data_IF_325774213739
#
_entry.id   IF_325774213739
#
_cell.length_a   1.000
_cell.length_b   1.000
_cell.length_c   1.000
_cell.angle_alpha   90.00
_cell.angle_beta   90.00
_cell.angle_gamma   90.00
#
_symmetry.space_group_name_H-M   'P 1'
#
loop_
_entity.id
_entity.type
_entity.pdbx_description
1 polymer ?
#
# COMPACT_ATOMS: atom_id res chain seq x y z
N UNK A 1 4.81 31.40 -4.39
CA UNK A 1 5.30 30.73 -3.48
C UNK A 1 4.78 29.25 -3.97
N UNK A 2 5.24 28.19 -3.97
CA UNK A 2 4.70 26.54 -4.56
C UNK A 2 4.49 26.14 -2.80
N UNK A 3 3.36 25.57 -2.14
CA UNK A 3 2.55 25.63 -1.30
C UNK A 3 2.93 23.65 -1.63
N UNK A 4 3.68 23.06 -0.25
CA UNK A 4 3.38 21.90 -0.79
C UNK A 4 2.28 21.40 -0.54
N UNK A 5 1.66 19.94 -0.79
CA UNK A 5 0.59 19.47 -0.09
C UNK A 5 0.79 19.45 1.69
N UNK A 6 -0.31 19.10 1.90
CA UNK A 6 -0.17 18.98 3.85
C UNK A 6 -1.35 17.91 3.72
N UNK A 7 -1.01 17.66 5.30
CA UNK A 7 -2.25 17.08 6.07
C UNK A 7 -2.55 17.92 7.15
N UNK A 8 -3.79 17.72 7.65
CA UNK A 8 -4.46 18.58 8.74
C UNK A 8 -5.98 17.20 9.53
N UNK A 9 -5.28 17.69 10.55
CA UNK A 9 -5.97 16.40 11.35
C UNK A 9 -6.80 17.69 12.63
N UNK A 10 -8.57 18.01 11.95
CA UNK A 10 -9.62 18.88 12.59
C UNK A 10 -9.28 18.61 14.09
N UNK A 11 -9.02 17.49 14.81
CA UNK A 11 -9.26 16.74 16.11
C UNK A 11 -7.90 16.54 16.56
N UNK A 12 -7.29 16.78 17.30
CA UNK A 12 -6.24 15.85 17.37
C UNK A 12 -5.91 15.79 19.04
N UNK A 13 -7.00 15.50 19.76
CA UNK A 13 -7.43 15.48 21.04
C UNK A 13 -6.57 13.98 21.00
N UNK A 14 -6.59 13.04 22.30
CA UNK A 14 -6.34 11.92 22.81
C UNK A 14 -7.41 10.73 22.44
N UNK A 15 -7.63 9.77 21.84
CA UNK A 15 -8.81 8.79 22.00
C UNK A 15 -8.70 7.99 22.06
N UNK A 16 -9.66 7.11 22.70
CA UNK A 16 -9.58 5.82 23.01
C UNK A 16 -9.32 4.84 21.89
N UNK A 17 -8.84 3.68 21.95
CA UNK A 17 -9.05 2.48 21.31
C UNK A 17 -10.64 1.86 20.58
N UNK A 18 -10.11 1.89 19.48
CA UNK A 18 -11.35 2.09 18.14
C UNK A 18 -12.10 3.16 18.25
N UNK A 19 -11.76 3.92 18.55
CA UNK A 19 -12.00 5.70 17.87
C UNK A 19 -11.95 5.78 16.94
N UNK A 20 -12.97 6.51 15.82
CA UNK A 20 -12.22 7.00 14.75
C UNK A 20 -11.72 8.92 14.77
N UNK A 21 -10.64 8.96 13.86
CA UNK A 21 -9.85 10.55 13.71
C UNK A 21 -10.02 11.12 12.61
N UNK A 22 -10.68 11.86 12.38
CA UNK A 22 -11.12 11.90 10.87
C UNK A 22 -9.69 12.69 10.36
N UNK A 23 -9.12 12.47 9.66
CA UNK A 23 -8.03 13.03 8.59
C UNK A 23 -8.37 13.23 7.02
N UNK A 24 -7.61 14.79 6.80
CA UNK A 24 -7.48 15.44 5.66
C UNK A 24 -6.15 16.07 5.43
N UNK A 25 -6.11 15.61 3.99
CA UNK A 25 -5.05 15.45 2.69
C UNK A 25 -5.82 16.86 2.02
N UNK A 26 -4.64 18.13 1.90
CA UNK A 26 -5.01 19.02 1.08
C UNK A 26 -4.08 19.06 0.15
N UNK A 27 -4.29 19.19 -1.53
CA UNK A 27 -3.29 18.71 -2.31
C UNK A 27 -3.57 20.41 -3.07
N UNK A 28 -2.88 21.16 -2.87
CA UNK A 28 -2.95 23.13 -3.39
C UNK A 28 -2.31 22.85 -4.86
N UNK A 29 -3.39 23.47 -5.79
CA UNK A 29 -3.00 24.03 -7.36
C UNK A 29 -1.99 23.74 -7.23
N UNK A 30 -1.54 23.13 -8.31
CA UNK A 30 0.01 23.15 -8.99
C UNK A 30 -0.10 24.31 -10.20
N UNK A 31 0.96 24.58 -10.63
CA UNK A 31 1.29 25.14 -11.87
C UNK A 31 1.02 24.39 -12.94
N UNK A 32 0.61 24.64 -14.25
CA UNK A 32 0.52 23.45 -15.13
C UNK A 32 1.62 22.90 -15.27
N UNK A 33 1.94 21.69 -15.40
CA UNK A 33 2.85 21.26 -16.02
C UNK A 33 2.46 20.28 -17.32
N UNK A 34 2.57 20.89 -18.67
CA UNK A 34 1.74 20.47 -19.36
C UNK A 34 2.28 18.77 -19.89
N UNK A 35 1.11 17.78 -19.42
CA UNK A 35 1.86 16.77 -20.11
C UNK A 35 0.64 16.25 -21.37
N UNK A 36 1.51 15.97 -22.71
CA UNK A 36 0.00 16.34 -23.75
C UNK A 36 0.27 14.26 -23.28
N UNK A 37 0.29 13.65 -22.45
CA UNK A 37 -0.08 12.24 -22.79
C UNK A 37 -0.39 12.06 -21.60
N UNK A 38 -0.16 12.12 -20.00
CA UNK A 38 -1.14 12.02 -18.95
C UNK A 38 -2.34 12.51 -19.00
N UNK A 39 -3.14 12.05 -19.16
CA UNK A 39 -5.08 12.37 -18.68
C UNK A 39 -5.65 11.66 -17.67
N UNK A 40 -6.03 12.48 -16.17
CA UNK A 40 -7.02 11.45 -15.59
C UNK A 40 -7.79 10.62 -16.34
N UNK A 41 -8.52 9.22 -15.53
CA UNK A 41 -9.53 8.87 -16.11
C UNK A 41 -10.89 10.04 -16.06
N UNK A 42 -12.21 9.48 -16.53
CA UNK A 42 -12.82 10.68 -16.77
C UNK A 42 -13.49 10.73 -15.00
N UNK A 43 -13.91 12.09 -14.55
CA UNK A 43 -14.29 12.27 -13.09
C UNK A 43 -13.15 11.61 -12.00
N UNK A 44 -12.09 10.88 -12.00
CA UNK A 44 -11.00 10.77 -11.46
C UNK A 44 -9.98 11.94 -10.85
N UNK A 45 -9.88 12.25 -9.75
CA UNK A 45 -8.97 13.21 -9.79
C UNK A 45 -7.18 13.29 -10.59
N UNK A 46 -6.30 14.01 -10.36
CA UNK A 46 -5.55 14.20 -11.32
C UNK A 46 -4.57 13.60 -10.39
N UNK A 47 -4.51 13.55 -8.96
CA UNK A 47 -3.54 13.06 -8.08
C UNK A 47 -4.05 11.68 -7.15
N UNK A 48 -3.09 11.05 -6.98
CA UNK A 48 -3.53 9.82 -5.75
C UNK A 48 -2.66 10.31 -4.78
N UNK A 49 -3.49 10.32 -3.40
CA UNK A 49 -3.10 10.14 -2.27
C UNK A 49 -2.95 8.74 -1.30
N UNK A 50 -1.19 8.87 -0.99
CA UNK A 50 -1.15 7.47 -0.15
C UNK A 50 -1.22 8.09 1.11
N UNK A 51 -1.95 7.88 2.06
CA UNK A 51 -1.42 8.24 3.80
C UNK A 51 -1.64 6.36 4.56
N UNK A 52 -0.73 6.92 5.04
CA UNK A 52 -0.76 5.72 6.94
C UNK A 52 -0.35 6.51 7.92
N UNK A 53 -1.13 6.27 8.35
CA UNK A 53 -1.32 6.77 10.10
C UNK A 53 -0.22 5.74 10.79
N UNK A 54 0.86 6.37 11.39
CA UNK A 54 2.42 5.52 11.56
C UNK A 54 2.57 5.82 13.43
N UNK A 55 2.90 4.92 13.74
CA UNK A 55 3.06 4.61 15.40
C UNK A 55 4.14 4.96 16.00
N UNK A 56 4.33 5.81 16.57
CA UNK A 56 5.94 6.73 16.19
C UNK A 56 6.43 5.51 17.57
N UNK A 57 5.87 4.20 17.83
CA UNK A 57 6.78 3.78 19.23
C UNK A 57 7.28 2.15 18.65
N UNK A 58 5.48 1.81 18.31
CA UNK A 58 5.61 0.58 17.58
C UNK A 58 5.55 0.38 16.08
N UNK A 59 5.96 1.56 15.29
CA UNK A 59 6.21 1.72 13.89
C UNK A 59 4.44 1.25 13.34
N UNK A 60 4.13 0.68 13.69
CA UNK A 60 2.55 0.23 13.00
C UNK A 60 2.66 1.24 12.16
N UNK A 61 1.97 0.88 10.70
CA UNK A 61 1.40 1.20 9.81
C UNK A 61 -0.22 1.09 9.61
N UNK A 62 -1.10 1.84 9.61
CA UNK A 62 -2.54 1.59 9.55
C UNK A 62 -2.52 2.81 8.33
N UNK A 63 -3.32 2.14 6.82
CA UNK A 63 -3.18 2.57 6.21
C UNK A 63 -4.86 3.40 6.24
N UNK A 64 -5.09 4.74 5.42
CA UNK A 64 -5.77 5.67 5.72
C UNK A 64 -6.93 5.69 4.18
N UNK A 65 -8.30 4.79 3.87
CA UNK A 65 -8.80 5.13 2.40
C UNK A 65 -9.12 6.38 2.51
N UNK A 66 -8.58 7.59 2.16
CA UNK A 66 -8.89 8.93 1.50
C UNK A 66 -9.70 8.68 0.64
N UNK A 67 -10.99 9.70 0.38
CA UNK A 67 -12.09 9.92 -0.18
C UNK A 67 -11.90 11.10 -0.87
N UNK A 68 -11.98 11.96 -2.06
CA UNK A 68 -11.93 12.90 -2.76
C UNK A 68 -13.37 13.82 -2.18
N UNK A 69 -12.98 14.62 -1.38
CA UNK A 69 -14.73 15.50 -1.19
C UNK A 69 -15.23 15.88 -2.42
N UNK A 70 -16.98 15.52 -2.26
CA UNK A 70 -18.13 15.67 -3.68
C UNK A 70 -17.97 17.26 -3.85
N UNK A 71 -16.92 17.48 -4.65
CA UNK A 71 -16.48 18.68 -5.48
C UNK A 71 -16.07 19.03 -6.80
N UNK A 72 -16.49 19.25 -7.54
CA UNK A 72 -16.31 19.27 -8.91
C UNK A 72 -14.81 19.30 -9.30
N UNK A 73 -14.38 20.60 -8.23
CA UNK A 73 -13.38 21.20 -8.28
C UNK A 73 -11.85 20.11 -8.23
N UNK A 74 -12.39 19.07 -7.23
CA UNK A 74 -11.59 17.95 -7.59
C UNK A 74 -11.53 17.35 -8.28
N UNK A 75 -11.34 17.44 -9.72
CA UNK A 75 -11.49 16.84 -10.83
C UNK A 75 -10.55 18.27 -12.12
N UNK A 76 -10.71 19.32 -11.55
CA UNK A 76 -9.64 20.30 -11.89
C UNK A 76 -8.15 20.38 -11.50
N UNK A 77 -7.38 20.10 -12.70
CA UNK A 77 -6.19 20.42 -12.12
C UNK A 77 -5.55 21.48 -11.77
N UNK A 78 -6.00 22.87 -12.07
CA UNK A 78 -5.47 24.07 -11.37
C UNK A 78 -6.44 24.25 -10.75
N UNK A 79 -6.77 23.39 -9.66
CA UNK A 79 -7.78 23.74 -8.38
C UNK A 79 -7.15 22.81 -7.04
N UNK A 80 -7.11 23.48 -6.21
CA UNK A 80 -7.00 22.60 -5.23
C UNK A 80 -7.87 21.64 -4.95
N UNK A 81 -7.39 20.24 -4.34
CA UNK A 81 -7.92 18.86 -4.41
C UNK A 81 -8.00 18.69 -3.00
N UNK A 82 -9.12 18.17 -2.41
CA UNK A 82 -9.30 17.31 -0.51
C UNK A 82 -9.39 16.46 -0.47
N UNK A 83 -9.22 15.56 0.05
CA UNK A 83 -9.08 14.26 0.26
C UNK A 83 -9.55 13.98 2.23
N UNK A 84 -10.27 12.89 2.25
CA UNK A 84 -11.07 12.81 3.68
C UNK A 84 -11.06 11.51 3.96
N UNK A 85 -11.01 11.07 5.16
CA UNK A 85 -11.16 9.87 5.35
C UNK A 85 -11.34 9.66 7.18
N UNK A 86 -12.27 8.78 7.69
CA UNK A 86 -12.06 8.84 9.08
C UNK A 86 -11.18 7.20 9.29
N UNK A 87 -10.47 7.51 9.88
CA UNK A 87 -9.05 6.20 10.43
C UNK A 87 -9.45 6.01 11.98
N UNK A 88 -9.47 4.51 11.59
CA UNK A 88 -9.98 3.32 12.78
C UNK A 88 -8.60 3.26 13.22
N UNK A 89 -8.15 3.75 14.75
CA UNK A 89 -7.20 3.31 15.23
C UNK A 89 -7.42 2.22 16.96
N UNK A 90 -6.26 1.29 16.74
CA UNK A 90 -6.68 0.38 17.53
C UNK A 90 -6.29 0.14 18.16
N UNK A 91 -4.19 0.52 17.72
CA UNK A 91 -3.20 -0.34 18.61
C UNK A 91 -2.77 0.95 19.61
N UNK A 92 -1.98 1.35 20.87
CA UNK A 92 -1.74 1.83 21.93
C UNK A 92 -0.64 2.52 21.13
N UNK A 93 -0.75 3.73 20.95
CA UNK A 93 0.70 4.81 20.18
C UNK A 93 0.26 6.12 20.35
N UNK A 94 1.28 7.01 19.63
CA UNK A 94 0.94 8.37 18.85
C UNK A 94 1.56 8.11 17.34
N UNK A 95 0.23 8.18 16.56
CA UNK A 95 0.07 7.92 14.93
C UNK A 95 0.39 9.39 15.04
N UNK A 96 1.84 9.31 13.83
CA UNK A 96 2.09 10.57 13.57
C UNK A 96 1.37 10.06 11.53
N UNK A 97 1.08 11.01 11.00
CA UNK A 97 0.71 10.92 9.12
C UNK A 97 2.11 11.04 8.75
N UNK A 98 1.83 9.72 7.92
CA UNK A 98 3.01 9.72 6.60
C UNK A 98 2.66 9.32 5.13
N UNK A 99 2.73 10.26 4.19
CA UNK A 99 1.70 9.92 2.59
C UNK A 99 2.70 10.32 1.96
N UNK A 100 2.77 10.39 0.60
CA UNK A 100 2.44 10.44 -0.53
C UNK A 100 1.75 11.07 -1.36
N UNK A 101 2.13 11.94 -2.30
CA UNK A 101 0.67 12.37 -3.76
C UNK A 101 1.90 11.26 -4.83
N UNK A 102 1.24 10.00 -5.40
CA UNK A 102 1.27 10.49 -7.09
C UNK A 102 0.83 10.42 -7.65
N UNK A 103 1.06 9.92 -8.85
CA UNK A 103 0.04 9.77 -9.97
C UNK A 103 -0.61 8.70 -10.88
N UNK A 104 -1.91 8.30 -10.37
CA UNK A 104 -2.14 6.91 -10.80
C UNK A 104 -3.62 6.98 -11.32
N UNK A 105 -3.88 5.86 -11.91
CA UNK A 105 -5.31 6.03 -12.85
C UNK A 105 -5.83 7.66 -14.10
N UNK A 106 -4.43 7.43 -14.65
CA UNK A 106 -4.54 8.36 -15.94
C UNK A 106 -4.67 7.13 -17.15
N UNK A 107 -4.93 7.55 -18.15
CA UNK A 107 -5.10 7.04 -19.66
C UNK A 107 -2.97 7.48 -20.01
N UNK A 108 -2.90 6.81 -20.59
CA UNK A 108 -1.66 6.83 -21.22
C UNK A 108 -0.31 7.49 -20.42
N UNK A 109 0.63 6.75 -19.78
CA UNK A 109 1.68 7.45 -19.33
C UNK A 109 3.25 6.46 -20.09
N UNK A 110 3.23 7.34 -21.64
CA UNK A 110 3.80 6.74 -22.47
C UNK A 110 5.76 6.06 -22.01
N UNK A 111 6.18 5.13 -22.28
CA UNK A 111 7.36 4.60 -21.61
C UNK A 111 8.40 5.54 -22.63
N UNK A 112 9.08 6.24 -22.70
CA UNK A 112 10.55 7.08 -22.96
C UNK A 112 10.10 7.46 -24.16
N UNK A 113 10.15 9.04 -24.80
CA UNK A 113 10.27 9.49 -26.18
C UNK A 113 9.71 10.68 -25.53
N UNK A 114 8.23 10.99 -24.65
CA UNK A 114 7.56 11.96 -24.60
C UNK A 114 7.67 12.55 -23.46
N UNK A 115 8.39 12.29 -22.41
CA UNK A 115 8.50 13.23 -21.36
C UNK A 115 7.30 13.11 -20.18
N UNK A 116 7.61 11.50 -20.07
CA UNK A 116 6.52 10.56 -18.82
C UNK A 116 6.21 11.67 -17.66
N UNK A 117 5.55 12.07 -17.33
CA UNK A 117 5.58 11.85 -15.82
C UNK A 117 6.09 11.57 -14.75
N UNK A 118 6.83 12.15 -14.12
CA UNK A 118 7.97 11.70 -13.02
C UNK A 118 7.27 10.23 -12.72
N UNK A 119 7.73 8.70 -11.69
CA UNK A 119 6.75 8.53 -10.96
C UNK A 119 6.76 8.61 -9.70
N UNK A 120 8.29 9.52 -9.33
CA UNK A 120 8.73 9.32 -7.84
C UNK A 120 7.73 10.52 -7.42
N UNK A 121 7.55 9.69 -5.89
CA UNK A 121 6.24 9.92 -4.74
C UNK A 121 7.06 11.02 -4.49
N UNK A 122 5.68 12.28 -4.29
CA UNK A 122 6.15 13.32 -3.70
C UNK A 122 5.49 13.73 -2.48
N UNK A 123 6.56 13.98 -1.51
CA UNK A 123 5.94 13.53 0.03
C UNK A 123 4.80 14.56 0.29
N UNK A 124 3.87 13.86 1.40
CA UNK A 124 3.43 15.30 1.81
C UNK A 124 4.20 16.13 3.02
N UNK A 125 3.61 17.24 3.13
CA UNK A 125 3.92 17.85 4.39
C UNK A 125 3.48 17.28 5.08
N UNK A 126 4.11 17.14 6.79
CA UNK A 126 3.76 17.25 8.12
C UNK A 126 3.90 18.06 9.13
N UNK A 127 2.96 18.38 9.40
CA UNK A 127 3.48 19.55 10.72
C UNK A 127 3.64 18.68 11.48
N UNK A 128 5.07 19.68 12.40
CA UNK A 128 5.56 19.35 13.69
C UNK A 128 5.22 18.68 15.06
N UNK A 129 3.57 19.10 14.91
CA UNK A 129 3.02 18.74 16.08
C UNK A 129 2.14 17.95 15.90
N UNK A 130 1.73 17.38 14.72
CA UNK A 130 0.82 16.51 14.33
C UNK A 130 0.94 15.44 14.34
N UNK A 131 0.14 14.40 15.38
CA UNK A 131 -0.07 13.55 15.55
C UNK A 131 -1.46 13.25 16.75
N UNK A 132 -2.25 11.90 17.13
CA UNK A 132 -2.84 11.56 17.63
C UNK A 132 -2.48 10.50 18.68
N UNK A 133 -2.59 10.29 19.55
CA UNK A 133 -2.55 9.90 20.78
C UNK A 133 -3.72 8.93 21.06
N UNK A 134 -3.48 7.86 20.80
CA UNK A 134 -4.05 6.44 20.97
C UNK A 134 -3.94 5.95 22.59
N UNK A 135 -4.77 5.93 23.54
CA UNK A 135 -4.97 5.15 24.63
C UNK A 135 -5.77 4.18 25.01
N UNK A 136 -5.16 3.08 25.76
CA UNK A 136 -6.13 2.14 26.49
C UNK A 136 -6.14 2.18 27.67
N UNK A 137 -7.60 3.57 28.01
CA UNK A 137 -7.77 3.63 29.62
C UNK A 137 -8.04 2.23 30.82
N UNK A 138 -8.84 1.56 29.77
CA UNK A 138 -9.19 0.50 30.44
C UNK A 138 -8.75 -1.10 30.44
N UNK A 139 -7.49 -1.01 29.38
CA UNK A 139 -6.42 -2.23 29.82
C UNK A 139 -7.17 -2.79 28.59
N UNK A 140 -8.02 -2.96 28.37
CA UNK A 140 -9.28 -4.39 27.33
C UNK A 140 -8.88 -4.43 26.09
N UNK A 141 -7.85 -3.61 25.12
CA UNK A 141 -7.67 -3.93 24.22
C UNK A 141 -8.25 -5.18 22.95
N UNK A 142 -8.96 -5.61 22.32
CA UNK A 142 -9.19 -6.87 21.85
C UNK A 142 -8.20 -7.07 20.81
N UNK A 143 -7.12 -6.10 20.31
CA UNK A 143 -6.79 -6.32 19.16
C UNK A 143 -5.12 -6.07 19.63
N UNK A 144 -4.28 -6.94 20.86
CA UNK A 144 -3.30 -6.81 21.15
C UNK A 144 -2.79 -8.16 20.31
N UNK A 145 -1.31 -8.16 19.71
CA UNK A 145 -1.03 -8.33 19.34
C UNK A 145 -0.37 -9.61 19.54
N UNK A 146 -0.31 -9.74 20.97
CA UNK A 146 0.04 -11.47 21.77
C UNK A 146 -0.91 -12.31 20.98
N UNK A 147 -2.63 -11.69 21.02
CA UNK A 147 -4.18 -12.40 20.60
C UNK A 147 -4.07 -12.84 19.30
N UNK A 148 -3.17 -12.08 18.17
CA UNK A 148 -3.63 -12.35 16.38
C UNK A 148 -3.57 -13.71 16.04
N UNK A 149 -2.65 -14.79 16.79
CA UNK A 149 -2.70 -16.04 16.47
C UNK A 149 -4.21 -17.01 16.60
N UNK A 150 -4.43 -16.56 18.02
CA UNK A 150 -5.72 -16.93 18.07
C UNK A 150 -6.91 -16.27 17.51
N UNK A 151 -7.02 -15.47 16.40
CA UNK A 151 -7.71 -15.33 15.92
C UNK A 151 -8.38 -16.45 14.50
N UNK A 152 -9.63 -16.37 13.91
CA UNK A 152 -10.15 -17.16 13.16
C UNK A 152 -9.46 -17.12 11.79
N UNK A 153 -9.13 -17.91 11.40
CA UNK A 153 -9.01 -17.76 9.56
C UNK A 153 -9.72 -16.84 8.82
N UNK A 154 -9.40 -16.04 8.12
CA UNK A 154 -9.74 -14.80 7.47
C UNK A 154 -10.77 -15.58 6.23
N UNK A 155 -12.14 -15.55 6.03
CA UNK A 155 -12.47 -16.04 4.91
C UNK A 155 -12.94 -14.71 3.76
N UNK A 156 -12.93 -13.53 4.06
CA UNK A 156 -13.09 -12.31 2.78
C UNK A 156 -11.50 -12.19 2.64
N UNK A 157 -11.30 -11.83 1.38
CA UNK A 157 -9.68 -10.98 1.13
C UNK A 157 -10.10 -9.87 1.40
N UNK A 158 -8.94 -8.72 1.64
CA UNK A 158 -9.06 -7.31 1.97
C UNK A 158 -9.39 -6.78 3.54
N UNK A 159 -9.13 -8.04 4.46
CA UNK A 159 -9.49 -8.07 5.72
C UNK A 159 -8.65 -7.11 6.11
N UNK A 160 -9.90 -5.40 7.05
CA UNK A 160 -8.68 -4.42 7.57
C UNK A 160 -7.95 -4.70 8.68
N UNK A 161 -6.91 -3.99 8.45
CA UNK A 161 -5.86 -4.41 9.40
C UNK A 161 -4.58 -3.63 9.53
N UNK A 162 -3.75 -3.93 9.68
CA UNK A 162 -2.44 -2.90 9.97
C UNK A 162 -0.95 -3.75 9.37
N UNK A 163 -0.52 -2.52 8.73
CA UNK A 163 1.01 -3.10 8.10
C UNK A 163 2.34 -3.32 9.86
N UNK A 164 2.80 -4.60 9.78
CA UNK A 164 3.95 -4.40 10.69
C UNK A 164 5.28 -4.66 10.32
N UNK A 165 6.54 -4.36 10.40
CA UNK A 165 7.69 -4.78 10.71
C UNK A 165 8.01 -6.68 11.00
N UNK A 166 8.22 -7.58 10.44
CA UNK A 166 7.96 -8.94 10.86
C UNK A 166 9.12 -9.09 12.22
N UNK A 167 9.98 -8.29 12.25
CA UNK A 167 10.97 -8.02 13.29
C UNK A 167 10.53 -7.81 14.36
N UNK A 168 9.21 -7.04 14.59
CA UNK A 168 8.95 -6.61 15.63
C UNK A 168 7.61 -7.15 16.10
N UNK A 169 7.40 -8.61 15.85
CA UNK A 169 6.05 -9.15 16.03
C UNK A 169 6.18 -10.22 17.47
N UNK A 170 5.75 -10.67 17.80
CA UNK A 170 6.06 -11.07 19.64
C UNK A 170 5.89 -12.29 19.54
N UNK A 171 5.91 -13.13 18.06
CA UNK A 171 5.48 -14.57 18.02
C UNK A 171 6.19 -14.75 16.51
N UNK A 172 6.43 -16.44 16.27
CA UNK A 172 7.24 -16.88 14.75
C UNK A 172 6.45 -16.41 13.72
N UNK A 173 7.27 -15.53 12.74
CA UNK A 173 6.47 -14.64 11.26
C UNK A 173 6.22 -16.30 10.53
N UNK A 174 6.87 -17.16 10.69
CA UNK A 174 6.55 -18.87 9.92
C UNK A 174 4.95 -18.88 10.22
N UNK A 175 4.25 -18.74 10.97
CA UNK A 175 2.89 -18.83 10.91
C UNK A 175 2.10 -17.81 10.42
N UNK A 176 2.60 -16.50 9.56
CA UNK A 176 1.97 -15.90 8.68
C UNK A 176 2.58 -16.11 7.09
N UNK A 177 1.93 -15.45 6.14
CA UNK A 177 2.08 -15.23 5.16
C UNK A 177 3.72 -14.29 5.02
N UNK A 178 4.49 -14.60 4.08
CA UNK A 178 5.58 -14.02 3.62
C UNK A 178 5.44 -12.91 3.73
N UNK A 179 6.56 -11.93 4.36
CA UNK A 179 6.42 -10.48 4.89
C UNK A 179 7.05 -9.56 3.07
N UNK A 180 6.76 -8.63 2.79
CA UNK A 180 7.13 -7.90 1.57
C UNK A 180 8.37 -7.85 1.01
N UNK A 181 8.91 -6.92 0.27
CA UNK A 181 10.14 -6.43 0.02
C UNK A 181 10.85 -5.28 1.35
N UNK A 182 9.86 -4.86 2.08
CA UNK A 182 10.43 -3.98 2.64
C UNK A 182 10.21 -5.09 4.35
N UNK A 183 10.12 -5.89 4.40
CA UNK A 183 10.04 -6.98 5.56
C UNK A 183 8.77 -6.41 6.20
N UNK A 184 7.54 -5.88 5.86
CA UNK A 184 6.06 -5.59 6.21
C UNK A 184 5.27 -7.00 5.93
N UNK A 185 4.87 -7.14 6.94
CA UNK A 185 3.24 -7.98 7.37
C UNK A 185 2.18 -7.50 7.24
N UNK A 186 0.80 -8.08 6.86
CA UNK A 186 -0.59 -7.46 7.38
C UNK A 186 -0.78 -8.34 8.14
N UNK A 187 -1.46 -7.66 8.65
CA UNK A 187 -1.84 -8.21 10.01
C UNK A 187 -3.57 -7.64 10.12
N UNK A 188 -4.66 -8.40 9.90
CA UNK A 188 -5.50 -7.86 10.05
C UNK A 188 -6.30 -8.14 11.16
N UNK A 189 -7.27 -7.40 11.97
CA UNK A 189 -7.73 -6.86 13.47
C UNK A 189 -8.77 -8.15 13.69
N UNK A 190 -9.24 -8.65 12.44
CA UNK A 190 -10.52 -9.55 13.04
C UNK A 190 -10.21 -10.78 12.83
N UNK A 191 -9.42 -11.22 12.23
CA UNK A 191 -8.89 -12.08 11.50
C UNK A 191 -7.43 -12.60 11.17
N UNK A 192 -6.87 -14.11 11.47
CA UNK A 192 -5.81 -14.20 10.61
C UNK A 192 -5.19 -14.96 9.15
N UNK A 193 -4.84 -14.25 8.85
CA UNK A 193 -4.25 -14.91 7.02
C UNK A 193 -3.77 -16.38 7.58
N UNK A 194 -4.30 -17.12 6.60
CA UNK A 194 -3.94 -18.43 6.62
C UNK A 194 -1.61 -18.12 5.83
N UNK A 195 -1.15 -18.93 6.70
CA UNK A 195 0.06 -19.08 5.72
C UNK A 195 0.13 -20.12 4.69
N UNK A 196 -0.07 -19.71 3.49
CA UNK A 196 0.57 -20.44 2.50
C UNK A 196 1.64 -20.15 1.79
N UNK A 197 2.46 -21.37 0.87
CA UNK A 197 3.82 -20.95 1.10
C UNK A 197 3.60 -20.82 -0.70
N UNK A 198 4.37 -20.01 -1.27
CA UNK A 198 4.52 -19.78 -2.94
C UNK A 198 4.07 -21.32 -3.27
N UNK A 199 4.87 -22.31 -3.27
CA UNK A 199 5.20 -23.17 -3.99
C UNK A 199 3.64 -23.97 -3.49
N UNK A 200 2.74 -24.04 -2.53
CA UNK A 200 1.68 -24.23 -2.36
C UNK A 200 0.42 -23.83 -2.90
N UNK A 201 1.11 -22.41 -2.83
CA UNK A 201 -0.32 -21.44 -3.56
C UNK A 201 -0.27 -21.78 -5.29
N UNK A 202 1.13 -21.98 -6.06
CA UNK A 202 0.76 -22.34 -7.35
C UNK A 202 0.62 -23.80 -7.45
N UNK A 203 1.08 -24.42 -6.50
CA UNK A 203 0.16 -25.77 -6.99
C UNK A 203 -1.10 -26.13 -7.04
N UNK A 204 -1.76 -25.26 -5.72
CA UNK A 204 -3.07 -25.11 -5.55
C UNK A 204 -3.88 -24.75 -6.95
N UNK A 205 -3.30 -23.44 -7.70
CA UNK A 205 -3.54 -22.61 -8.45
C UNK A 205 -3.55 -23.64 -10.09
N UNK A 206 -2.30 -24.49 -9.94
CA UNK A 206 -2.17 -24.90 -11.15
C UNK A 206 -3.11 -26.35 -11.27
N UNK A 207 -3.27 -27.05 -10.12
CA UNK A 207 -4.34 -27.70 -9.89
C UNK A 207 -5.69 -27.57 -10.22
N UNK A 208 -6.61 -26.01 -10.01
CA UNK A 208 -7.63 -25.50 -9.45
C UNK A 208 -7.92 -24.90 -10.96
N UNK A 209 -7.02 -24.53 -11.63
CA UNK A 209 -7.12 -23.29 -13.13
C UNK A 209 -5.90 -23.89 -14.03
N UNK A 210 -5.76 -24.69 -14.54
CA UNK A 210 -5.09 -25.72 -15.86
C UNK A 210 -4.59 -24.34 -16.76
N UNK A 211 -5.13 -23.13 -16.98
CA UNK A 211 -4.90 -22.48 -17.99
C UNK A 211 -5.47 -20.60 -17.18
N UNK A 212 -4.69 -20.11 -16.76
CA UNK A 212 -5.40 -18.80 -16.33
C UNK A 212 -4.45 -17.40 -16.98
N UNK A 213 -5.21 -16.89 -17.27
CA UNK A 213 -5.34 -15.24 -18.19
C UNK A 213 -5.05 -14.22 -17.52
N UNK A 214 -3.94 -13.45 -17.57
CA UNK A 214 -3.99 -12.11 -16.57
C UNK A 214 -3.89 -11.20 -17.13
N UNK A 215 -4.08 -10.09 -17.32
CA UNK A 215 -4.53 -9.06 -17.43
C UNK A 215 -4.42 -8.01 -16.64
N UNK A 216 -3.42 -6.74 -17.40
CA UNK A 216 -3.21 -6.29 -15.70
C UNK A 216 -2.04 -5.09 -16.81
N UNK A 217 -1.98 -4.49 -15.49
CA UNK A 217 -0.65 -3.33 -15.49
C UNK A 217 0.65 -3.45 -15.25
N UNK A 218 1.77 -2.99 -15.41
CA UNK A 218 2.76 -3.43 -14.17
C UNK A 218 3.08 -3.46 -13.73
N UNK A 219 1.77 -2.94 -12.62
CA UNK A 219 2.08 -3.76 -10.95
C UNK A 219 1.42 -5.97 -10.86
N UNK A 220 0.20 -5.66 -11.64
CA UNK A 220 -0.40 -7.52 -11.78
C UNK A 220 1.01 -7.95 -12.41
N UNK A 221 1.55 -7.51 -13.96
CA UNK A 221 3.33 -8.00 -13.78
C UNK A 221 4.18 -8.82 -12.54
N UNK A 222 4.09 -7.59 -11.73
CA UNK A 222 4.98 -7.39 -10.51
C UNK A 222 4.96 -8.87 -9.73
N UNK A 223 3.18 -8.23 -9.06
CA UNK A 223 2.70 -9.60 -8.69
C UNK A 223 3.18 -11.08 -9.20
N UNK A 224 2.78 -11.02 -10.63
CA UNK A 224 2.80 -12.17 -11.32
C UNK A 224 4.48 -12.84 -11.09
N UNK A 225 5.58 -11.88 -10.98
CA UNK A 225 6.76 -12.03 -10.66
C UNK A 225 7.37 -12.54 -9.62
N UNK A 226 6.66 -12.08 -8.47
CA UNK A 226 6.64 -13.02 -7.26
C UNK A 226 6.53 -13.93 -7.30
N UNK A 227 4.89 -14.45 -7.75
CA UNK A 227 4.38 -16.14 -8.01
C UNK A 227 5.42 -16.97 -9.04
N UNK A 228 5.51 -16.27 -9.78
CA UNK A 228 6.09 -17.86 -11.10
C UNK A 228 7.49 -18.09 -10.51
N UNK A 229 8.40 -17.00 -9.10
CA UNK A 229 9.78 -16.83 -9.05
C UNK A 229 9.55 -17.72 -7.81
N UNK A 230 8.27 -18.17 -6.76
CA UNK A 230 8.15 -19.01 -5.73
C UNK A 230 8.87 -17.40 -4.42
N UNK A 231 8.72 -16.00 -4.69
CA UNK A 231 8.68 -15.13 -3.63
C UNK A 231 10.08 -14.93 -3.97
N UNK A 232 10.96 -15.59 -5.30
CA UNK A 232 12.37 -15.12 -5.37
C UNK A 232 12.74 -13.47 -5.83
N UNK A 233 11.53 -13.43 -6.67
CA UNK A 233 11.69 -11.99 -7.39
C UNK A 233 12.12 -10.58 -6.28
N UNK A 234 13.08 -10.17 -5.94
CA UNK A 234 12.92 -8.65 -5.52
C UNK A 234 13.31 -9.32 -4.00
N UNK A 235 14.04 -10.17 -3.54
CA UNK A 235 14.17 -10.76 -2.47
C UNK A 235 15.90 -10.11 -1.72
N UNK A 236 16.90 -10.54 -2.58
CA UNK A 236 18.07 -10.21 -2.21
C UNK A 236 18.87 -8.68 -2.12
N UNK A 237 19.15 -8.12 -1.14
CA UNK A 237 20.21 -6.72 -1.15
C UNK A 237 19.72 -6.56 -2.50
N UNK A 238 21.33 -6.23 -3.15
CA UNK A 238 21.30 -6.60 -4.69
C UNK A 238 20.49 -6.19 -5.66
N UNK A 239 19.64 -7.09 -5.32
CA UNK A 239 17.72 -7.02 -6.52
C UNK A 239 17.26 -5.79 -5.75
N UNK A 240 17.33 -5.45 -4.50
CA UNK A 240 16.31 -4.51 -3.97
C UNK A 240 16.27 -2.93 -4.66
N UNK A 241 17.90 -2.63 -5.11
CA UNK A 241 17.92 -1.64 -5.44
C UNK A 241 18.43 -1.19 -7.34
N UNK A 242 18.00 -2.83 -7.80
CA UNK A 242 18.08 -2.89 -8.84
C UNK A 242 16.50 -1.82 -9.89
N UNK A 243 17.11 -1.57 -10.84
CA UNK A 243 15.78 -0.37 -11.37
C UNK A 243 14.46 -1.89 -12.40
N UNK A 244 15.23 -2.33 -12.47
CA UNK A 244 14.04 -3.45 -12.37
C UNK A 244 12.85 -3.85 -11.19
N UNK A 245 13.62 -4.02 -10.23
CA UNK A 245 13.35 -4.25 -8.69
C UNK A 245 11.92 -2.75 -8.48
N UNK A 246 12.94 -2.01 -8.65
CA UNK A 246 11.85 -0.94 -7.82
C UNK A 246 10.79 -0.14 -8.80
N UNK A 247 10.88 0.54 -10.29
CA UNK A 247 10.01 1.06 -11.62
C UNK A 247 9.88 0.25 -12.52
N UNK A 248 11.12 -0.12 -13.01
CA UNK A 248 11.07 -0.32 -14.57
C UNK A 248 11.97 -1.35 -15.00
N UNK A 249 10.80 -2.34 -15.13
CA UNK A 249 10.94 -3.93 -15.53
C UNK A 249 10.34 -3.89 -16.95
N UNK A 250 9.91 -3.21 -17.80
CA UNK A 250 9.54 -3.39 -19.13
C UNK A 250 10.64 -3.58 -19.97
N UNK A 251 12.15 -3.56 -19.41
CA UNK A 251 13.21 -3.42 -20.59
C UNK A 251 14.05 -5.30 -20.25
N UNK A 252 12.83 -6.11 -19.36
CA UNK A 252 13.14 -7.39 -19.49
C UNK A 252 12.33 -8.00 -20.46
N UNK A 253 13.06 -7.87 -21.47
CA UNK A 253 12.60 -8.57 -22.72
C UNK A 253 13.00 -10.20 -22.08
N UNK A 254 13.41 -10.78 -21.35
CA UNK A 254 13.54 -12.18 -20.66
C UNK A 254 12.33 -13.12 -19.97
N UNK A 255 11.90 -11.59 -19.13
CA UNK A 255 10.41 -12.33 -18.32
C UNK A 255 9.11 -12.91 -19.07
N UNK A 256 9.07 -12.91 -20.27
CA UNK A 256 8.42 -13.69 -21.06
C UNK A 256 8.72 -15.15 -21.84
N UNK A 257 9.84 -15.34 -20.49
CA UNK A 257 10.01 -17.07 -20.32
C UNK A 257 9.76 -17.23 -18.75
N UNK A 258 8.91 -18.10 -18.90
CA UNK A 258 8.83 -18.81 -17.65
C UNK A 258 10.01 -19.75 -17.27
N UNK A 259 10.64 -19.65 -16.28
CA UNK A 259 12.20 -20.51 -15.94
C UNK A 259 11.52 -21.89 -16.16
N UNK A 260 12.64 -22.74 -16.95
CA UNK A 260 11.61 -24.18 -17.57
C UNK A 260 12.07 -24.58 -16.07
N UNK A 261 12.82 -24.80 -15.24
CA UNK A 261 12.84 -25.10 -13.84
C UNK A 261 11.20 -24.92 -13.06
N UNK A 262 10.77 -24.08 -13.75
CA UNK A 262 9.57 -23.85 -12.15
C UNK A 262 8.56 -24.03 -12.65
N UNK A 263 8.56 -24.25 -14.13
CA UNK A 263 7.43 -24.83 -15.01
C UNK A 263 7.46 -26.15 -14.91
N UNK A 264 8.68 -26.95 -14.26
CA UNK A 264 8.41 -28.51 -13.89
C UNK A 264 7.56 -28.59 -12.81
N UNK A 265 7.75 -27.72 -11.93
CA UNK A 265 6.98 -27.84 -10.58
C UNK A 265 5.76 -27.32 -10.33
N UNK A 266 5.28 -26.88 -11.64
CA UNK A 266 3.93 -26.51 -12.05
C UNK A 266 2.94 -27.53 -12.77
N UNK A 267 3.68 -27.79 -13.55
CA UNK A 267 3.11 -28.84 -14.65
C UNK A 267 3.16 -30.42 -14.24
N UNK A 268 3.76 -30.91 -13.57
CA UNK A 268 3.45 -32.09 -12.77
C UNK A 268 2.51 -32.44 -11.87
#
# INVERSE_FOLDING_TARGET
AFTPAFVHIPNSDPIQIGQTVCVRVVVPAAPERNSITFTPLVGMPWDSVLLDMVGATTNISVPVDLKPIADFRNTLRDSTHVYEADVLLRDVDVYTPRGFIEFREAKWNPESGLQPMPYEPEAIFIGESLGVSVEDVDATSPYSLKRHLDLPLCTEPDAEGRWMSADALPFDVSELPPPDNHNMVWLPYSCRLRHISYTDAVQCMAARYPLMHWYGDSNIRRSLKKLVTLGQWCTSEEDLQTRSCLCEDYHESNFTRFNPGYRQLVID
#
